data_IF_911994767827
#
_entry.id   IF_911994767827
#
_cell.length_a   1.000
_cell.length_b   1.000
_cell.length_c   1.000
_cell.angle_alpha   90.00
_cell.angle_beta   90.00
_cell.angle_gamma   90.00
#
_symmetry.space_group_name_H-M   'P 1'
#
loop_
_entity.id
_entity.type
_entity.pdbx_description
1 polymer ?
#
# COMPACT_ATOMS: atom_id res chain seq x y z
N UNK A 1 30.68 -24.91 -23.24
CA UNK A 1 31.91 -23.83 -22.83
C UNK A 1 31.63 -23.05 -21.40
N UNK A 2 31.70 -23.78 -20.24
CA UNK A 2 31.47 -22.80 -18.79
C UNK A 2 32.09 -21.47 -19.41
N UNK A 3 31.66 -20.03 -19.25
CA UNK A 3 32.16 -19.07 -19.20
C UNK A 3 32.89 -19.05 -17.76
N UNK A 4 34.45 -18.82 -17.58
CA UNK A 4 35.15 -18.46 -16.66
C UNK A 4 34.48 -17.70 -15.39
N UNK A 5 34.10 -18.10 -14.09
CA UNK A 5 33.48 -17.35 -13.05
C UNK A 5 34.53 -16.52 -12.75
N UNK A 6 33.52 -14.78 -12.29
CA UNK A 6 34.72 -13.82 -12.83
C UNK A 6 34.93 -13.99 -10.55
N UNK A 7 36.49 -13.38 -10.77
CA UNK A 7 36.90 -12.85 -9.29
C UNK A 7 36.25 -11.88 -8.53
N UNK A 8 36.49 -12.21 -7.14
CA UNK A 8 35.82 -11.09 -6.14
C UNK A 8 36.07 -9.93 -6.50
N UNK A 9 37.35 -9.51 -6.68
CA UNK A 9 37.85 -8.34 -7.20
C UNK A 9 37.28 -7.39 -8.69
N UNK A 10 36.68 -8.75 -9.85
CA UNK A 10 36.02 -8.36 -10.89
C UNK A 10 34.39 -7.77 -10.53
N UNK A 11 34.06 -8.68 -9.40
CA UNK A 11 32.95 -8.33 -9.26
C UNK A 11 32.75 -7.00 -8.43
N UNK A 12 33.31 -6.91 -7.84
CA UNK A 12 33.64 -5.56 -6.99
C UNK A 12 33.99 -4.48 -8.39
N UNK A 13 34.84 -4.60 -9.11
CA UNK A 13 34.66 -3.30 -9.96
C UNK A 13 33.48 -3.01 -10.78
N UNK A 14 32.53 -3.99 -10.82
CA UNK A 14 31.79 -4.14 -11.77
C UNK A 14 30.54 -3.26 -10.85
N UNK A 15 30.81 -3.52 -9.39
CA UNK A 15 29.28 -2.99 -8.30
C UNK A 15 29.83 -1.78 -8.13
N UNK A 16 31.30 -1.42 -8.05
CA UNK A 16 32.03 0.00 -7.89
C UNK A 16 31.28 0.74 -8.82
N UNK A 17 30.66 1.92 -7.89
CA UNK A 17 30.31 3.47 -8.84
C UNK A 17 31.33 4.24 -8.14
N UNK A 18 31.80 5.29 -9.23
CA UNK A 18 32.58 6.33 -8.72
C UNK A 18 31.38 7.27 -8.84
N UNK A 19 32.11 8.97 -8.51
CA UNK A 19 31.65 9.78 -8.54
C UNK A 19 31.26 10.31 -10.26
N UNK A 20 31.63 10.17 -11.08
CA UNK A 20 31.06 10.31 -12.43
C UNK A 20 29.71 9.26 -12.76
N UNK A 21 29.90 8.21 -12.62
CA UNK A 21 28.73 7.14 -12.47
C UNK A 21 27.92 7.28 -12.11
N UNK A 22 27.62 7.61 -10.39
CA UNK A 22 26.79 8.18 -9.73
C UNK A 22 26.01 9.94 -10.48
N UNK A 23 27.29 10.69 -10.55
CA UNK A 23 26.30 12.42 -11.37
C UNK A 23 25.10 11.39 -12.68
N UNK A 24 25.79 10.61 -13.55
CA UNK A 24 25.00 9.95 -14.58
C UNK A 24 24.05 9.73 -14.14
N UNK A 25 24.01 8.86 -12.91
CA UNK A 25 22.62 8.05 -12.89
C UNK A 25 21.53 8.77 -11.98
N UNK A 26 22.27 10.14 -11.35
CA UNK A 26 21.19 11.20 -10.80
C UNK A 26 20.97 12.18 -11.97
N UNK A 27 21.65 12.34 -12.32
CA UNK A 27 20.72 13.23 -13.92
C UNK A 27 19.98 12.56 -15.01
N UNK A 28 19.90 11.23 -14.54
CA UNK A 28 19.51 9.61 -15.57
C UNK A 28 17.80 10.17 -14.22
N UNK A 29 18.07 9.57 -13.08
CA UNK A 29 16.64 10.01 -12.37
C UNK A 29 16.04 11.34 -12.79
N UNK A 30 16.17 12.75 -12.88
CA UNK A 30 16.34 13.82 -13.04
C UNK A 30 15.43 13.92 -14.39
N UNK A 31 15.59 13.27 -15.19
CA UNK A 31 15.50 13.40 -16.87
C UNK A 31 14.03 12.33 -16.28
N UNK A 32 13.92 11.09 -15.43
CA UNK A 32 12.96 10.37 -15.55
C UNK A 32 11.77 11.41 -14.90
N UNK A 33 12.34 11.70 -14.00
CA UNK A 33 11.26 12.54 -13.07
C UNK A 33 10.68 14.07 -14.11
N UNK A 34 11.20 14.21 -14.85
CA UNK A 34 10.57 15.32 -15.62
C UNK A 34 9.75 14.66 -16.41
N UNK A 35 9.97 13.49 -17.13
CA UNK A 35 9.38 12.80 -18.23
C UNK A 35 8.03 12.51 -17.86
N UNK A 36 8.13 12.01 -16.38
CA UNK A 36 6.94 11.30 -15.82
C UNK A 36 5.80 12.27 -15.34
N UNK A 37 5.95 13.72 -14.94
CA UNK A 37 5.72 14.62 -14.24
C UNK A 37 4.55 15.50 -15.53
N UNK A 38 5.65 15.35 -16.48
CA UNK A 38 5.11 15.92 -17.93
C UNK A 38 4.54 15.37 -19.19
N UNK A 39 4.81 13.80 -19.20
CA UNK A 39 4.51 12.85 -20.71
C UNK A 39 3.92 11.65 -19.92
N UNK A 40 4.13 11.11 -18.83
CA UNK A 40 3.90 9.72 -18.82
C UNK A 40 2.57 9.63 -17.57
N UNK A 41 1.51 9.32 -17.70
CA UNK A 41 0.68 9.01 -17.13
C UNK A 41 0.69 7.65 -15.86
N UNK A 42 1.34 6.87 -16.13
CA UNK A 42 2.23 5.74 -15.33
C UNK A 42 3.43 5.78 -14.32
N UNK A 43 4.01 7.16 -14.68
CA UNK A 43 4.91 7.15 -13.45
C UNK A 43 4.78 8.79 -12.56
N UNK A 44 4.82 9.04 -12.31
CA UNK A 44 4.79 10.24 -10.64
C UNK A 44 3.32 10.27 -10.80
N UNK A 45 2.75 9.38 -9.81
CA UNK A 45 1.09 9.49 -10.42
C UNK A 45 0.94 10.57 -8.91
N UNK A 46 0.17 11.30 -9.25
CA UNK A 46 -0.86 12.15 -7.89
C UNK A 46 -1.32 11.43 -6.61
N UNK A 47 -0.75 11.60 -5.78
CA UNK A 47 -1.33 11.05 -4.81
C UNK A 47 -2.76 11.77 -4.05
N UNK A 48 -2.99 12.92 -4.14
CA UNK A 48 -4.17 13.12 -4.08
C UNK A 48 -4.09 13.77 -2.47
N UNK A 49 -3.35 13.69 -1.98
CA UNK A 49 -2.70 14.36 -0.50
C UNK A 49 -2.28 15.79 -0.94
N UNK A 50 -3.27 16.57 -0.39
CA UNK A 50 -2.67 18.20 -0.50
C UNK A 50 -2.39 18.47 0.48
N UNK A 51 -2.06 18.43 1.73
CA UNK A 51 -2.04 18.55 3.16
C UNK A 51 -1.17 17.45 4.18
N UNK A 52 -0.52 17.64 4.55
CA UNK A 52 0.26 16.93 6.13
C UNK A 52 -0.82 16.97 7.19
N UNK A 53 -0.81 16.43 8.16
CA UNK A 53 -1.39 16.56 9.51
C UNK A 53 -0.36 17.49 9.92
N UNK A 54 -1.28 18.25 10.99
CA UNK A 54 -1.02 18.93 11.75
C UNK A 54 -0.63 18.76 13.25
N UNK A 55 -0.92 17.89 13.27
CA UNK A 55 -0.62 17.15 14.76
C UNK A 55 -2.24 17.25 16.10
N UNK A 56 -2.94 18.76 15.71
CA UNK A 56 -3.97 18.82 16.45
C UNK A 56 -5.76 17.69 15.91
N UNK A 57 -5.47 16.86 14.91
CA UNK A 57 -6.10 15.70 14.93
C UNK A 57 -7.10 14.89 16.11
N UNK A 58 -7.67 14.75 16.01
CA UNK A 58 -8.50 13.57 17.12
C UNK A 58 -9.62 12.74 16.56
N UNK A 59 -10.07 11.39 17.24
CA UNK A 59 -10.91 10.92 16.76
C UNK A 59 -10.26 9.76 17.00
N UNK A 60 -11.25 8.29 16.81
CA UNK A 60 -10.80 7.12 16.03
C UNK A 60 -11.15 6.72 14.47
N UNK A 61 -9.77 6.46 13.77
CA UNK A 61 -9.63 5.95 12.65
C UNK A 61 -9.31 4.73 12.04
N UNK A 62 -9.76 3.96 10.85
CA UNK A 62 -9.26 2.68 10.98
C UNK A 62 -8.01 2.95 9.71
N UNK A 63 -7.05 2.37 9.87
CA UNK A 63 -5.71 1.78 8.74
C UNK A 63 -5.66 0.50 8.14
N UNK A 64 -5.66 0.39 7.39
CA UNK A 64 -5.33 -1.06 6.29
C UNK A 64 -4.13 -0.53 5.80
N UNK A 65 -3.06 -1.70 5.62
CA UNK A 65 -1.88 -1.58 5.38
C UNK A 65 -1.65 -3.68 4.71
N UNK A 66 -1.72 -3.47 3.36
CA UNK A 66 -1.79 -4.76 2.38
C UNK A 66 -0.17 -4.36 2.05
N UNK A 67 0.61 -5.26 2.61
CA UNK A 67 1.89 -5.45 1.95
C UNK A 67 2.05 -6.72 0.82
N UNK A 68 2.87 -6.72 0.56
CA UNK A 68 3.19 -8.12 0.25
C UNK A 68 3.22 -9.60 0.80
N UNK A 69 3.42 -9.51 2.18
CA UNK A 69 3.23 -10.42 3.31
C UNK A 69 2.31 -10.71 4.54
N UNK A 70 1.97 -9.40 4.30
CA UNK A 70 0.64 -9.68 5.50
C UNK A 70 -0.02 -8.43 5.21
N UNK A 71 -1.29 -8.80 5.43
CA UNK A 71 -2.07 -7.97 5.95
C UNK A 71 -2.16 -7.07 7.24
N UNK A 72 -2.15 -5.65 7.88
CA UNK A 72 -2.07 -5.19 9.46
C UNK A 72 -3.94 -4.50 8.87
N UNK A 73 -4.77 -4.11 10.17
CA UNK A 73 -5.99 -3.64 10.23
C UNK A 73 -5.16 -3.20 11.48
N UNK A 74 -5.86 -1.60 12.02
CA UNK A 74 -5.35 -0.83 12.62
C UNK A 74 -6.58 -0.09 13.21
N UNK A 75 -6.98 -0.03 14.39
CA UNK A 75 -8.13 1.35 15.02
C UNK A 75 -6.93 2.31 15.99
N UNK A 76 -6.75 3.70 14.64
CA UNK A 76 -5.91 4.72 15.56
C UNK A 76 -6.79 5.80 15.95
N UNK A 77 -6.42 5.94 17.29
CA UNK A 77 -7.22 6.97 18.46
C UNK A 77 -5.94 8.03 18.34
N UNK A 78 -6.69 9.01 17.49
CA UNK A 78 -5.99 10.15 17.85
C UNK A 78 -5.90 11.29 18.58
N UNK A 79 -5.12 11.47 20.17
CA UNK A 79 -5.37 12.32 20.73
C UNK A 79 -5.15 13.65 21.13
N UNK A 80 -4.54 13.98 19.71
CA UNK A 80 -4.05 15.44 19.66
C UNK A 80 -2.62 15.62 20.09
N UNK A 81 -2.12 16.61 19.96
CA UNK A 81 -0.61 16.78 20.24
C UNK A 81 0.42 16.45 19.50
N UNK A 82 -0.14 15.47 18.46
CA UNK A 82 0.97 14.25 17.69
C UNK A 82 0.90 12.95 18.67
N UNK A 83 -0.37 12.77 19.61
CA UNK A 83 -0.29 11.60 20.54
C UNK A 83 -1.34 10.03 19.91
N UNK A 84 -0.85 9.42 20.15
CA UNK A 84 -2.03 8.23 19.31
C UNK A 84 -2.20 7.11 20.20
N UNK A 85 -3.06 6.18 20.28
CA UNK A 85 -3.25 4.86 20.87
C UNK A 85 -3.51 4.12 19.74
N UNK A 86 -2.60 3.04 19.57
CA UNK A 86 -3.21 2.03 18.68
C UNK A 86 -3.55 0.54 18.82
N UNK A 87 -4.46 0.21 18.64
CA UNK A 87 -5.10 -1.31 17.99
C UNK A 87 -4.99 -1.79 17.11
N UNK A 88 -4.09 -3.06 16.93
CA UNK A 88 -3.82 -3.71 15.56
C UNK A 88 -3.87 -5.53 15.45
N UNK A 89 -4.46 -5.44 14.02
CA UNK A 89 -3.95 -7.16 14.20
C UNK A 89 -3.21 -7.25 12.69
N UNK A 90 -3.08 -8.27 12.62
CA UNK A 90 -1.51 -8.76 11.36
C UNK A 90 -2.22 -10.15 11.43
N UNK A 91 -2.01 -10.19 9.41
CA UNK A 91 -2.44 -11.48 9.17
C UNK A 91 -1.29 -12.03 8.25
N UNK A 92 -1.03 -13.04 8.18
CA UNK A 92 0.10 -13.46 6.92
C UNK A 92 -0.90 -13.62 6.05
N UNK A 93 -0.72 -13.13 4.99
CA UNK A 93 -1.58 -13.39 3.50
C UNK A 93 -1.48 -14.61 3.18
N UNK A 94 -2.60 -15.92 2.90
CA UNK A 94 -2.45 -17.16 2.57
C UNK A 94 -2.32 -16.93 1.36
N UNK A 95 -1.34 -18.25 0.76
CA UNK A 95 -1.25 -18.24 -0.58
C UNK A 95 -1.82 -18.62 -1.38
N UNK A 96 -3.31 -19.30 -1.26
CA UNK A 96 -4.17 -19.68 -1.93
C UNK A 96 -4.85 -17.77 -2.07
N UNK A 97 -4.73 -17.29 -1.52
CA UNK A 97 -5.59 -15.59 -1.75
C UNK A 97 -4.76 -14.81 -2.67
N UNK A 98 -3.28 -14.99 -2.67
CA UNK A 98 -2.38 -14.56 -3.68
C UNK A 98 -2.33 -14.88 -4.99
N UNK A 99 -3.29 -15.98 -5.29
CA UNK A 99 -3.67 -16.55 -6.79
C UNK A 99 -5.08 -16.94 -6.95
N UNK A 100 -5.85 -16.17 -6.16
CA UNK A 100 -7.21 -16.68 -5.85
C UNK A 100 -8.52 -15.35 -7.07
N UNK A 101 -9.52 -14.93 -6.51
CA UNK A 101 -10.19 -14.01 -7.24
C UNK A 101 -10.37 -12.85 -6.14
N UNK A 102 -10.86 -11.64 -6.76
CA UNK A 102 -10.71 -10.23 -6.33
C UNK A 102 -12.12 -10.60 -5.15
N UNK A 103 -12.97 -11.36 -5.37
CA UNK A 103 -14.28 -10.83 -4.21
C UNK A 103 -13.82 -11.66 -2.82
N UNK A 104 -12.96 -13.32 -2.99
CA UNK A 104 -12.57 -13.90 -1.95
C UNK A 104 -11.54 -13.41 -1.23
N UNK A 105 -10.60 -12.60 -2.40
CA UNK A 105 -9.66 -11.97 -1.33
C UNK A 105 -9.85 -10.67 -0.60
N UNK A 106 -10.72 -9.54 -1.32
CA UNK A 106 -11.49 -8.52 -0.43
C UNK A 106 -12.21 -9.51 1.04
N UNK A 107 -13.04 -9.69 0.45
CA UNK A 107 -13.34 -10.70 1.81
C UNK A 107 -13.25 -10.89 2.88
N UNK A 108 -12.17 -11.79 3.04
CA UNK A 108 -10.85 -12.00 3.84
C UNK A 108 -10.38 -10.89 4.37
N UNK A 109 -10.11 -9.50 3.65
CA UNK A 109 -9.25 -8.33 4.48
C UNK A 109 -10.70 -7.77 5.06
N UNK A 110 -12.14 -7.92 4.66
CA UNK A 110 -13.18 -7.58 5.36
C UNK A 110 -13.21 -8.29 6.71
N UNK A 111 -13.45 -9.54 6.58
CA UNK A 111 -13.00 -10.89 7.72
C UNK A 111 -11.97 -9.87 9.03
N UNK A 112 -10.83 -9.95 8.43
CA UNK A 112 -9.86 -9.45 9.22
C UNK A 112 -10.00 -7.96 9.87
N UNK A 113 -11.09 -7.24 8.87
CA UNK A 113 -11.06 -5.50 9.77
C UNK A 113 -11.93 -5.95 10.70
N UNK A 114 -12.97 -6.69 10.90
CA UNK A 114 -14.65 -7.28 11.16
C UNK A 114 -13.97 -7.64 12.99
N UNK A 115 -12.66 -8.52 12.26
CA UNK A 115 -12.28 -8.98 13.71
C UNK A 115 -11.68 -8.10 15.02
N UNK A 116 -10.62 -6.90 14.50
CA UNK A 116 -10.08 -5.85 14.85
C UNK A 116 -11.64 -5.42 15.50
N UNK A 117 -12.66 -4.71 15.00
CA UNK A 117 -13.61 -4.33 15.34
C UNK A 117 -14.30 -4.39 16.77
N UNK A 118 -14.21 -6.01 16.95
CA UNK A 118 -14.88 -6.74 18.01
C UNK A 118 -14.08 -6.67 19.24
N UNK A 119 -12.80 -6.48 18.84
CA UNK A 119 -11.84 -6.13 20.11
C UNK A 119 -12.37 -5.11 21.18
N UNK A 120 -12.56 -5.86 22.61
CA UNK A 120 -13.17 -4.78 23.50
C UNK A 120 -12.53 -3.32 23.66
N UNK A 121 -11.62 -2.93 23.75
CA UNK A 121 -10.60 -1.98 23.33
C UNK A 121 -11.43 -0.82 22.12
N UNK A 122 -11.51 -1.51 21.00
CA UNK A 122 -12.05 -0.94 19.73
C UNK A 122 -13.58 -0.60 20.17
N UNK A 123 -14.17 -1.77 20.14
CA UNK A 123 -15.72 -1.48 20.52
C UNK A 123 -15.92 -0.13 21.47
N UNK A 124 -15.43 -0.57 22.58
CA UNK A 124 -15.59 0.44 23.24
C UNK A 124 -15.44 2.00 22.64
N UNK A 125 -14.44 2.13 21.92
CA UNK A 125 -14.03 3.89 21.57
C UNK A 125 -15.08 3.92 20.21
N UNK A 126 -15.48 3.26 19.50
CA UNK A 126 -15.93 3.67 17.81
C UNK A 126 -17.54 3.91 18.44
N UNK A 127 -18.03 3.24 19.19
CA UNK A 127 -19.94 3.56 19.83
C UNK A 127 -20.96 3.42 18.36
N UNK A 128 -20.97 2.23 17.57
CA UNK A 128 -21.89 2.27 16.37
C UNK A 128 -21.55 3.58 15.31
N UNK A 129 -20.20 4.63 15.19
CA UNK A 129 -20.57 5.22 14.08
C UNK A 129 -19.67 4.52 12.92
N UNK A 130 -19.98 5.70 12.23
CA UNK A 130 -19.37 5.57 10.95
C UNK A 130 -18.16 6.25 10.96
N UNK A 131 -16.74 4.85 10.53
CA UNK A 131 -15.66 5.31 10.78
C UNK A 131 -14.90 5.57 9.33
N UNK A 132 -13.60 6.69 9.31
CA UNK A 132 -13.37 6.78 8.13
C UNK A 132 -11.73 5.61 7.99
N UNK A 133 -11.65 5.02 6.87
CA UNK A 133 -10.40 4.25 7.08
C UNK A 133 -9.59 4.57 5.84
N UNK A 134 -7.85 5.20 6.25
CA UNK A 134 -7.38 5.27 5.27
C UNK A 134 -6.49 3.88 4.81
N UNK A 135 -6.72 3.40 3.76
CA UNK A 135 -5.82 2.05 2.76
C UNK A 135 -4.69 2.25 2.30
N UNK A 136 -3.54 1.84 2.60
CA UNK A 136 -2.51 1.71 1.81
C UNK A 136 -2.30 0.34 1.14
N UNK A 137 -2.39 0.48 -0.09
CA UNK A 137 -2.49 -0.82 -0.96
C UNK A 137 -0.93 -0.65 -1.88
N UNK A 138 -0.43 -1.03 -0.98
CA UNK A 138 1.11 -1.23 -2.40
C UNK A 138 1.15 -2.10 -3.07
N UNK A 139 0.38 -1.94 -4.45
CA UNK A 139 0.56 -2.47 -6.23
C UNK A 139 0.30 -0.80 -6.71
N UNK A 140 0.96 -0.55 -7.67
CA UNK A 140 0.93 0.47 -8.99
C UNK A 140 -0.35 0.61 -8.85
N UNK A 141 -0.93 2.74 -8.65
CA UNK A 141 -2.61 2.52 -9.04
C UNK A 141 -2.75 3.71 -9.30
N UNK A 142 -3.68 3.96 -10.45
CA UNK A 142 -4.06 4.65 -11.08
C UNK A 142 -5.13 5.38 -10.57
N UNK A 143 -4.49 6.46 -9.87
CA UNK A 143 -5.22 7.04 -8.91
C UNK A 143 -5.98 8.17 -9.90
N UNK A 144 -7.91 8.33 -8.93
CA UNK A 144 -8.16 9.57 -9.91
C UNK A 144 -8.45 10.85 -8.52
N UNK A 145 -8.91 10.23 -7.81
CA UNK A 145 -9.17 11.52 -6.48
C UNK A 145 -8.59 10.80 -5.17
N UNK A 146 -8.69 10.97 -3.91
CA UNK A 146 -8.03 10.81 -2.79
C UNK A 146 -8.64 9.15 -2.31
N UNK A 147 -9.88 8.90 -2.99
CA UNK A 147 -10.22 8.25 -2.31
C UNK A 147 -10.87 6.92 -3.52
N UNK A 148 -10.40 6.97 -4.76
CA UNK A 148 -10.47 6.39 -6.04
C UNK A 148 -9.03 6.42 -6.79
N UNK A 149 -9.04 5.25 -7.63
CA UNK A 149 -7.88 4.85 -7.61
C UNK A 149 -8.39 3.17 -8.37
N UNK A 150 -7.79 2.72 -9.98
CA UNK A 150 -7.25 1.53 -10.06
C UNK A 150 -6.42 0.99 -10.19
N UNK A 151 -6.63 -0.67 -10.04
CA UNK A 151 -5.34 -1.34 -9.81
C UNK A 151 -4.63 -1.35 -11.84
N UNK A 152 -3.14 -0.93 -11.64
CA UNK A 152 -2.89 -0.92 -12.98
C UNK A 152 -2.13 -1.93 -13.42
N UNK A 153 -1.36 -2.90 -12.18
CA UNK A 153 -0.80 -4.26 -12.33
C UNK A 153 -0.02 -4.91 -11.67
N UNK A 154 -0.84 -6.10 -11.26
CA UNK A 154 -0.18 -7.44 -10.35
C UNK A 154 1.40 -6.89 -9.71
N UNK A 155 1.76 -7.67 -9.01
CA UNK A 155 3.68 -7.62 -8.51
C UNK A 155 3.41 -8.65 -7.35
N UNK A 156 4.92 -8.77 -6.66
CA UNK A 156 5.15 -9.43 -5.33
C UNK A 156 4.33 -10.57 -5.82
N UNK A 157 4.59 -11.23 -6.65
CA UNK A 157 4.02 -12.76 -6.61
C UNK A 157 2.36 -12.96 -6.54
N UNK A 158 1.71 -11.58 -6.39
CA UNK A 158 0.42 -11.88 -6.79
C UNK A 158 -0.46 -11.95 -8.21
N UNK A 159 -1.31 -12.98 -8.42
CA UNK A 159 -2.02 -13.20 -9.38
C UNK A 159 -3.36 -13.12 -9.40
N UNK A 160 -4.00 -12.07 -7.92
CA UNK A 160 -5.62 -12.33 -7.84
C UNK A 160 -6.22 -11.89 -9.45
N UNK A 161 -7.03 -12.75 -9.23
CA UNK A 161 -8.12 -12.44 -10.84
C UNK A 161 -9.12 -10.98 -10.48
N UNK A 162 -9.52 -10.62 -11.76
CA UNK A 162 -10.05 -9.36 -11.50
C UNK A 162 -9.84 -8.06 -10.78
N UNK A 163 -8.97 -7.97 -10.52
CA UNK A 163 -8.12 -6.93 -9.24
C UNK A 163 -7.76 -5.89 -10.54
N UNK A 164 -7.25 -6.15 -11.50
CA UNK A 164 -6.75 -5.17 -12.67
C UNK A 164 -7.65 -4.67 -12.96
N UNK A 165 -7.56 -2.93 -13.39
CA UNK A 165 -8.65 -2.17 -14.10
C UNK A 165 -9.54 -2.22 -12.72
N UNK A 166 -9.74 -2.44 -11.47
CA UNK A 166 -11.12 -2.49 -10.78
C UNK A 166 -10.40 -1.38 -9.69
N UNK A 167 -11.26 -0.52 -9.46
CA UNK A 167 -11.36 0.36 -8.31
C UNK A 167 -10.99 -0.22 -6.78
N UNK A 168 -10.40 -0.06 -6.38
CA UNK A 168 -10.09 -1.16 -5.00
C UNK A 168 -10.78 -0.62 -4.13
N UNK A 169 -11.49 0.79 -4.04
CA UNK A 169 -12.02 1.50 -2.67
C UNK A 169 -13.46 0.98 -2.84
N UNK A 170 -14.09 0.26 -4.29
CA UNK A 170 -15.04 0.04 -4.53
C UNK A 170 -15.09 -1.51 -4.50
N UNK A 171 -13.94 -2.13 -4.44
CA UNK A 171 -13.67 -3.56 -4.01
C UNK A 171 -14.25 -3.97 -2.66
N UNK A 172 -13.18 -2.81 -1.56
CA UNK A 172 -13.16 -2.55 -0.50
C UNK A 172 -15.28 -2.70 0.18
N UNK A 173 -15.72 -1.36 0.04
CA UNK A 173 -16.69 -1.32 -0.02
C UNK A 173 -17.97 -2.34 -0.14
N UNK A 174 -17.67 -2.81 -1.15
CA UNK A 174 -18.76 -3.65 -1.81
C UNK A 174 -17.96 -5.41 -0.62
N UNK A 175 -16.62 -5.84 -0.68
CA UNK A 175 -16.40 -6.78 0.86
C UNK A 175 -17.09 -6.46 2.04
N UNK A 176 -17.20 -5.33 2.74
CA UNK A 176 -17.67 -4.09 4.15
C UNK A 176 -19.09 -4.45 4.27
N UNK A 177 -19.87 -4.40 2.68
CA UNK A 177 -21.05 -4.37 2.85
C UNK A 177 -21.38 -5.71 2.65
N UNK A 178 -21.03 -6.58 2.66
CA UNK A 178 -21.63 -8.12 2.76
C UNK A 178 -21.18 -9.23 4.25
N UNK A 179 -20.71 -7.86 5.14
CA UNK A 179 -20.63 -8.44 6.33
C UNK A 179 -21.09 -8.25 7.49
#
# INVERSE_FOLDING_TARGET
MDEPTPSLVELEKQTAFGKRELEEILNGFSRSFRHGLDKDENTMIPSFVCRLPTGTETGTYLALDLGGTNLRVAAVTLLGDGKTEIEHKQYPIPEELKNGDAESFFNWIADGTKSLLDLPGVKAKIADKELYMGVTFSFPIKQTNIDKGKVMKMGKSFNVSGLVDHDVIELLRDAFDRQ
#
